data_IF_316644290810
#
_entry.id   IF_316644290810
#
_cell.length_a   1.000
_cell.length_b   1.000
_cell.length_c   1.000
_cell.angle_alpha   90.00
_cell.angle_beta   90.00
_cell.angle_gamma   90.00
#
_symmetry.space_group_name_H-M   'P 1'
#
loop_
_entity.id
_entity.type
_entity.pdbx_description
1 polymer ?
#
# COMPACT_ATOMS: atom_id res chain seq x y z
N UNK A 1 -43.61 -7.33 5.42
CA UNK A 1 -42.04 -7.37 5.73
C UNK A 1 -41.03 -6.44 5.45
N UNK A 2 -40.58 -5.86 6.25
CA UNK A 2 -40.05 -4.43 5.96
C UNK A 2 -38.20 -4.78 5.41
N UNK A 3 -38.24 -3.64 4.47
CA UNK A 3 -36.55 -3.77 3.82
C UNK A 3 -35.70 -3.18 4.96
N UNK A 4 -36.28 -2.94 6.29
CA UNK A 4 -34.98 -2.73 7.38
C UNK A 4 -33.55 -3.73 7.60
N UNK A 5 -33.84 -4.97 7.13
CA UNK A 5 -32.95 -5.74 7.53
C UNK A 5 -31.69 -5.75 6.21
N UNK A 6 -31.32 -4.58 5.46
CA UNK A 6 -30.37 -4.23 4.77
C UNK A 6 -29.12 -4.05 5.42
N UNK A 7 -28.78 -4.80 6.42
CA UNK A 7 -27.17 -5.17 6.64
C UNK A 7 -26.10 -3.72 6.54
N UNK A 8 -26.57 -3.34 8.31
CA UNK A 8 -25.70 -2.58 8.67
C UNK A 8 -23.99 -3.19 8.62
N UNK A 9 -23.67 -3.24 7.29
CA UNK A 9 -22.19 -3.51 7.73
C UNK A 9 -21.56 -2.03 7.31
N UNK A 10 -21.09 -1.93 8.69
CA UNK A 10 -20.43 -0.76 9.26
C UNK A 10 -19.11 -0.95 8.66
N UNK A 11 -18.83 0.01 7.13
CA UNK A 11 -17.07 -0.02 7.16
C UNK A 11 -16.62 -0.02 8.18
N UNK A 12 -15.94 -0.91 8.23
CA UNK A 12 -14.61 -1.06 9.22
C UNK A 12 -14.00 0.80 8.99
N UNK A 13 -13.26 1.25 10.00
CA UNK A 13 -13.33 2.41 10.91
C UNK A 13 -11.93 2.69 9.38
N UNK A 14 -11.70 3.56 8.72
CA UNK A 14 -10.16 4.13 8.22
C UNK A 14 -9.11 4.09 9.08
N UNK A 15 -7.84 2.84 9.07
CA UNK A 15 -6.86 2.92 9.75
C UNK A 15 -5.98 3.09 8.88
N UNK A 16 -4.97 4.05 9.06
CA UNK A 16 -3.64 4.30 8.80
C UNK A 16 -2.85 3.28 8.13
N UNK A 17 -2.48 3.56 7.15
CA UNK A 17 -1.10 2.56 6.50
C UNK A 17 0.02 2.26 7.09
N UNK A 18 0.40 4.05 7.17
CA UNK A 18 1.67 4.58 8.26
C UNK A 18 1.45 5.69 9.07
N UNK A 19 2.05 5.90 10.38
CA UNK A 19 2.47 6.65 10.29
C UNK A 19 3.78 7.77 10.87
N UNK A 20 3.92 8.77 10.58
CA UNK A 20 5.65 9.13 10.82
C UNK A 20 5.95 9.32 11.90
N UNK A 21 7.75 9.35 12.02
CA UNK A 21 8.11 9.85 13.33
C UNK A 21 7.33 11.50 13.71
N UNK A 22 7.23 11.32 15.14
CA UNK A 22 6.25 12.68 15.55
C UNK A 22 8.27 13.65 15.59
N UNK A 23 7.78 15.09 14.65
CA UNK A 23 8.47 16.00 14.81
C UNK A 23 7.94 16.93 15.68
N UNK A 24 9.27 17.33 16.74
CA UNK A 24 9.28 18.43 17.53
C UNK A 24 9.97 19.42 17.35
N UNK A 25 9.36 21.07 17.37
CA UNK A 25 10.04 22.03 17.20
C UNK A 25 9.47 23.39 17.42
N UNK A 26 10.44 23.91 18.43
CA UNK A 26 9.53 25.03 19.11
C UNK A 26 7.69 24.86 20.12
N UNK A 27 7.78 23.81 20.19
CA UNK A 27 6.99 23.59 21.25
C UNK A 27 5.43 23.03 20.15
N UNK A 28 5.44 23.23 18.71
CA UNK A 28 4.75 22.62 17.51
C UNK A 28 5.04 21.64 17.44
N UNK A 29 3.68 20.34 17.33
CA UNK A 29 4.43 18.78 16.69
C UNK A 29 3.60 18.32 15.73
N UNK A 30 4.13 17.77 14.90
CA UNK A 30 3.85 17.32 13.14
C UNK A 30 4.36 16.06 13.27
N UNK A 31 2.41 14.98 12.71
CA UNK A 31 2.49 13.76 12.35
C UNK A 31 2.36 13.63 10.92
N UNK A 32 2.27 12.87 10.37
CA UNK A 32 1.72 12.72 9.11
C UNK A 32 0.98 10.96 9.33
N UNK A 33 -0.16 10.89 8.55
CA UNK A 33 -0.59 9.78 8.95
C UNK A 33 -0.66 9.61 6.61
N UNK A 34 -1.16 8.07 6.66
CA UNK A 34 -1.18 7.87 5.10
C UNK A 34 -2.54 6.71 4.89
N UNK A 35 -3.32 6.64 4.33
CA UNK A 35 -4.66 6.05 4.20
C UNK A 35 -5.03 5.50 2.61
N UNK A 36 -5.23 4.71 2.54
CA UNK A 36 -5.54 3.81 0.95
C UNK A 36 -6.77 4.11 0.51
N UNK A 37 -7.11 5.17 -0.49
CA UNK A 37 -8.93 5.81 -0.76
C UNK A 37 -8.49 5.38 -2.25
N UNK A 38 -9.67 4.99 -2.92
CA UNK A 38 -9.71 5.16 -4.02
C UNK A 38 -10.61 5.86 -4.96
N UNK A 39 -11.68 6.41 -3.30
CA UNK A 39 -12.36 7.33 -4.19
C UNK A 39 -12.45 8.79 -3.37
N UNK A 40 -13.06 9.51 -4.14
CA UNK A 40 -12.81 11.26 -2.68
C UNK A 40 -13.40 10.78 -1.85
N UNK A 41 -14.69 10.40 -2.22
CA UNK A 41 -15.45 10.34 -0.68
C UNK A 41 -14.98 9.25 0.55
N UNK A 42 -13.64 8.21 -0.18
CA UNK A 42 -12.96 7.69 0.63
C UNK A 42 -12.04 8.40 1.34
N UNK A 43 -11.44 9.21 0.79
CA UNK A 43 -10.49 10.44 1.27
C UNK A 43 -11.20 11.16 2.32
N UNK A 44 -12.52 12.01 2.10
CA UNK A 44 -13.40 12.52 2.66
C UNK A 44 -13.49 12.08 4.29
N UNK A 45 -13.80 11.03 3.83
CA UNK A 45 -14.01 9.84 5.07
C UNK A 45 -12.81 9.85 6.12
N UNK A 46 -11.65 9.55 5.59
CA UNK A 46 -10.52 9.42 5.86
C UNK A 46 -10.16 10.67 6.95
N UNK A 47 -10.06 12.13 6.37
CA UNK A 47 -9.61 13.14 6.88
C UNK A 47 -10.32 13.31 8.09
N UNK A 48 -11.94 13.31 8.21
CA UNK A 48 -13.29 13.26 8.64
C UNK A 48 -12.88 12.20 10.11
N UNK A 49 -12.11 10.91 9.69
CA UNK A 49 -11.94 9.90 10.64
C UNK A 49 -10.50 10.60 11.66
N UNK A 50 -10.03 11.07 11.07
CA UNK A 50 -8.66 11.34 11.88
C UNK A 50 -9.19 12.37 12.72
N UNK A 51 -9.52 13.12 12.10
CA UNK A 51 -9.51 14.86 12.86
C UNK A 51 -10.71 14.52 14.21
N UNK A 52 -12.11 13.66 14.04
CA UNK A 52 -13.04 13.59 14.89
C UNK A 52 -12.51 12.46 15.87
N UNK A 53 -12.13 11.58 15.64
CA UNK A 53 -11.62 9.91 15.92
C UNK A 53 -10.86 10.10 16.74
N UNK A 54 -9.63 9.63 15.88
CA UNK A 54 -7.94 9.47 16.24
C UNK A 54 -7.57 11.27 16.76
N UNK A 55 -7.41 11.94 16.37
CA UNK A 55 -7.33 13.30 17.10
C UNK A 55 -8.76 14.17 18.08
N UNK A 56 -9.67 13.45 18.04
CA UNK A 56 -10.71 13.71 19.35
C UNK A 56 -10.93 14.13 20.24
N UNK A 57 -9.61 13.64 21.14
CA UNK A 57 -9.22 13.74 22.77
C UNK A 57 -7.97 14.75 22.50
N UNK A 58 -7.49 15.13 21.09
CA UNK A 58 -6.63 16.30 20.80
C UNK A 58 -6.24 16.93 19.79
N UNK A 59 -7.39 17.71 19.76
CA UNK A 59 -7.53 18.49 18.37
C UNK A 59 -6.27 18.87 17.81
N UNK A 60 -6.16 18.17 16.54
CA UNK A 60 -5.17 19.44 15.81
C UNK A 60 -5.08 20.86 15.91
N UNK A 61 -4.27 21.38 15.12
CA UNK A 61 -4.59 23.07 15.19
C UNK A 61 -4.32 22.92 13.77
N UNK A 62 -3.95 22.31 12.66
CA UNK A 62 -4.31 22.45 11.49
C UNK A 62 -4.27 20.59 10.91
N UNK A 63 -4.84 20.43 10.24
CA UNK A 63 -5.20 18.75 9.58
C UNK A 63 -4.40 18.70 7.57
N UNK A 64 -3.71 19.16 7.04
CA UNK A 64 -2.93 19.29 5.87
C UNK A 64 -3.64 18.28 5.59
N UNK A 65 -3.97 18.39 4.15
CA UNK A 65 -3.96 16.71 3.51
C UNK A 65 -4.02 17.08 1.99
N UNK A 66 -3.74 15.82 1.31
CA UNK A 66 -3.96 15.67 -0.22
C UNK A 66 -3.66 14.17 -0.54
N UNK A 67 -4.31 14.05 -1.48
CA UNK A 67 -4.42 13.00 -2.06
C UNK A 67 -4.35 13.03 -3.81
N UNK A 68 -3.89 11.65 -4.29
CA UNK A 68 -3.89 11.11 -5.35
C UNK A 68 -5.03 9.64 -5.49
N UNK A 69 -5.93 9.65 -7.05
CA UNK A 69 -6.75 8.54 -6.72
C UNK A 69 -6.44 8.38 -8.40
N UNK A 70 -6.82 6.80 -8.53
CA UNK A 70 -6.82 6.74 -10.11
C UNK A 70 -8.20 6.40 -9.88
N UNK A 71 -8.78 7.11 -11.03
CA UNK A 71 -10.20 6.86 -11.27
C UNK A 71 -10.63 6.08 -12.58
N UNK A 72 -11.72 5.86 -12.77
CA UNK A 72 -12.44 5.16 -14.00
C UNK A 72 -12.90 6.61 -14.86
N UNK A 73 -12.81 6.76 -16.24
CA UNK A 73 -13.12 7.95 -16.84
C UNK A 73 -14.93 7.54 -17.09
N UNK A 74 -15.71 8.28 -16.99
CA UNK A 74 -17.34 8.08 -16.48
C UNK A 74 -17.56 7.69 -18.27
N UNK A 75 -16.96 7.45 -19.43
CA UNK A 75 -17.58 7.17 -20.79
C UNK A 75 -16.97 5.64 -21.11
N UNK A 76 -15.93 5.08 -19.99
CA UNK A 76 -15.34 3.99 -20.42
C UNK A 76 -15.41 3.00 -19.31
N UNK A 77 -15.30 2.06 -19.88
CA UNK A 77 -15.71 0.48 -18.77
C UNK A 77 -14.67 0.08 -18.28
N UNK A 78 -13.01 0.72 -18.43
CA UNK A 78 -11.95 -0.11 -17.19
C UNK A 78 -11.25 -1.73 -18.41
N UNK A 79 -11.86 -1.82 -19.69
CA UNK A 79 -11.95 -2.82 -20.26
C UNK A 79 -11.01 -2.43 -21.50
N UNK A 80 -10.59 -1.48 -22.03
CA UNK A 80 -10.03 -1.14 -23.10
C UNK A 80 -8.46 -0.87 -22.96
N UNK A 81 -8.46 -0.28 -21.14
CA UNK A 81 -6.93 -0.57 -21.35
C UNK A 81 -6.59 0.46 -20.47
N UNK A 82 -5.34 1.08 -20.48
CA UNK A 82 -5.01 2.09 -19.57
C UNK A 82 -5.52 3.53 -19.79
N UNK A 83 -5.97 3.99 -20.98
CA UNK A 83 -6.89 4.65 -21.53
C UNK A 83 -8.21 5.22 -20.92
N UNK A 84 -8.33 4.11 -20.11
CA UNK A 84 -9.82 4.66 -19.57
C UNK A 84 -9.91 4.95 -18.29
N UNK A 85 -8.39 5.38 -17.83
CA UNK A 85 -7.96 5.79 -16.53
C UNK A 85 -7.84 6.93 -16.55
N UNK A 86 -7.78 8.04 -15.55
CA UNK A 86 -7.73 9.43 -15.68
C UNK A 86 -7.17 9.55 -13.71
N UNK A 87 -5.91 10.01 -13.67
CA UNK A 87 -5.20 10.61 -12.36
C UNK A 87 -6.20 11.82 -11.81
N UNK A 88 -6.98 11.78 -10.78
CA UNK A 88 -7.49 13.06 -9.61
C UNK A 88 -6.54 13.38 -8.62
N UNK A 89 -6.48 14.15 -8.07
CA UNK A 89 -5.73 14.74 -6.89
C UNK A 89 -6.48 15.98 -6.78
N UNK A 90 -6.28 16.54 -4.88
CA UNK A 90 -6.32 17.56 -5.14
C UNK A 90 -5.87 17.74 -3.50
N UNK A 91 -6.17 19.45 -2.73
CA UNK A 91 -5.03 19.09 -1.45
C UNK A 91 -5.77 19.97 -0.37
N UNK A 92 -5.42 20.42 0.61
CA UNK A 92 -6.24 21.22 1.58
C UNK A 92 -5.35 21.79 2.58
N UNK A 93 -5.02 23.06 2.69
CA UNK A 93 -4.04 23.62 3.26
C UNK A 93 -4.58 23.28 4.97
N UNK A 94 -6.14 23.18 5.49
CA UNK A 94 -6.13 24.25 6.55
C UNK A 94 -6.04 24.49 7.73
N UNK A 95 -5.53 26.31 6.84
CA UNK A 95 -5.12 27.22 7.21
C UNK A 95 -3.72 27.54 7.57
N UNK A 96 -3.09 26.22 7.23
CA UNK A 96 -1.13 26.50 6.82
C UNK A 96 -1.54 26.33 4.97
N UNK A 97 -1.71 28.12 4.39
CA UNK A 97 -1.47 28.12 3.23
C UNK A 97 0.03 27.86 2.95
N UNK A 98 -0.45 26.76 1.58
CA UNK A 98 0.60 26.77 0.62
C UNK A 98 1.39 25.11 1.33
N UNK A 99 0.57 24.37 2.25
CA UNK A 99 1.30 23.65 3.05
C UNK A 99 0.22 21.97 2.23
N UNK A 100 -1.10 22.41 1.33
CA UNK A 100 -1.46 20.82 1.19
C UNK A 100 -0.65 20.77 -0.68
N UNK A 101 -0.22 21.70 -1.17
CA UNK A 101 0.46 21.40 -2.48
C UNK A 101 1.97 21.08 -2.10
N UNK A 102 2.47 21.19 -1.16
CA UNK A 102 3.87 20.66 -0.79
C UNK A 102 3.55 18.88 -0.55
N UNK A 103 2.37 18.87 -0.04
CA UNK A 103 1.84 17.56 0.50
C UNK A 103 2.06 16.70 -0.79
N UNK A 104 1.28 17.49 -1.54
CA UNK A 104 1.05 16.38 -2.86
C UNK A 104 1.83 16.71 -4.07
N UNK A 105 3.30 17.40 -4.29
CA UNK A 105 4.38 17.22 -4.44
C UNK A 105 5.07 16.38 -4.07
N UNK A 106 5.05 16.14 -2.15
CA UNK A 106 5.39 15.09 -1.81
C UNK A 106 4.81 13.51 -2.21
N UNK A 107 3.65 13.20 -2.19
CA UNK A 107 3.09 12.15 -2.50
C UNK A 107 3.43 12.11 -4.56
N UNK A 108 3.28 13.03 -5.43
CA UNK A 108 3.77 12.66 -6.92
C UNK A 108 5.14 12.29 -6.51
N UNK A 109 6.29 12.95 -5.85
CA UNK A 109 7.57 12.67 -6.48
C UNK A 109 7.56 11.21 -5.32
N UNK A 110 7.75 10.55 -4.47
CA UNK A 110 7.35 9.16 -4.47
C UNK A 110 6.29 7.77 -4.67
N UNK A 111 5.36 8.86 -6.22
CA UNK A 111 4.72 7.76 -7.12
C UNK A 111 3.47 7.42 -6.34
N UNK A 112 3.17 7.94 -4.93
CA UNK A 112 1.80 7.13 -4.35
C UNK A 112 0.83 7.71 -5.42
N UNK A 113 -0.29 6.69 -5.01
CA UNK A 113 -1.38 6.51 -5.73
C UNK A 113 -2.44 5.44 -4.96
N UNK A 114 -3.61 5.71 -5.02
CA UNK A 114 -4.74 5.35 -4.35
C UNK A 114 -4.78 5.84 -2.69
N UNK A 115 -4.42 7.06 -2.48
CA UNK A 115 -3.91 7.44 -1.07
C UNK A 115 -4.11 8.73 -0.74
N UNK A 116 -4.43 9.11 0.60
CA UNK A 116 -4.85 10.21 1.09
C UNK A 116 -3.76 10.64 1.78
N UNK A 117 -2.80 11.43 2.20
CA UNK A 117 -1.77 12.11 2.93
C UNK A 117 -2.34 13.06 3.99
N UNK A 118 -2.57 12.76 5.54
CA UNK A 118 -2.83 13.80 6.35
C UNK A 118 -1.73 14.25 7.00
N UNK A 119 -1.24 15.55 7.44
CA UNK A 119 0.08 15.88 8.26
C UNK A 119 -0.94 17.05 9.38
N UNK A 120 -0.97 16.30 10.07
CA UNK A 120 -1.47 17.31 11.51
C UNK A 120 -0.43 17.89 12.17
N UNK A 121 -0.74 19.14 12.22
CA UNK A 121 0.04 19.99 13.18
C UNK A 121 -0.68 20.21 14.54
N UNK A 122 0.22 20.46 15.93
CA UNK A 122 -0.42 21.10 17.02
C UNK A 122 0.68 22.19 17.00
N UNK A 123 0.28 23.48 17.28
CA UNK A 123 0.71 24.79 17.31
C UNK A 123 1.23 25.07 18.70
N UNK A 124 2.87 25.48 18.71
CA UNK A 124 3.26 25.27 20.07
C UNK A 124 3.31 26.42 20.20
N UNK A 125 2.83 27.88 20.28
CA UNK A 125 2.38 29.03 20.46
C UNK A 125 4.16 30.05 19.67
N UNK A 126 4.80 29.38 19.03
CA UNK A 126 5.92 30.04 18.31
C UNK A 126 5.69 29.92 16.90
N UNK A 127 5.72 31.02 16.00
CA UNK A 127 5.75 30.73 14.66
C UNK A 127 6.80 30.46 14.38
N UNK A 128 6.52 29.52 13.26
CA UNK A 128 8.14 28.79 12.63
C UNK A 128 8.61 29.36 11.58
N UNK A 129 7.85 30.01 11.01
CA UNK A 129 7.63 30.79 9.53
C UNK A 129 8.40 29.45 8.37
N UNK A 130 8.90 29.83 7.44
CA UNK A 130 9.30 28.42 6.52
C UNK A 130 9.63 27.02 7.25
N UNK A 131 10.19 27.12 7.91
CA UNK A 131 10.45 26.03 8.96
C UNK A 131 9.39 24.59 8.66
N UNK A 132 8.48 25.15 9.04
CA UNK A 132 7.24 24.50 9.51
C UNK A 132 6.83 23.48 8.00
N UNK A 133 7.31 24.16 6.62
CA UNK A 133 7.35 23.35 5.15
C UNK A 133 8.12 22.10 5.22
N UNK A 134 9.45 22.44 6.07
CA UNK A 134 10.45 21.34 5.97
C UNK A 134 9.65 20.02 6.45
N UNK A 135 9.30 20.48 7.97
CA UNK A 135 8.92 19.38 8.33
C UNK A 135 7.64 18.78 8.22
N UNK A 136 6.26 19.52 7.23
CA UNK A 136 5.28 18.97 7.06
C UNK A 136 6.07 17.88 5.90
N UNK A 137 7.12 18.51 4.68
CA UNK A 137 7.32 17.84 3.73
C UNK A 137 7.83 16.46 3.79
N UNK A 138 9.10 16.31 5.19
CA UNK A 138 9.71 15.63 5.82
C UNK A 138 8.73 14.09 6.44
N UNK A 139 7.77 14.56 7.07
CA UNK A 139 6.64 13.39 7.82
C UNK A 139 5.62 13.26 6.61
N UNK A 140 5.44 14.28 5.51
CA UNK A 140 4.53 13.33 4.40
C UNK A 140 5.52 12.18 3.54
N UNK A 141 6.74 12.75 3.11
CA UNK A 141 7.92 11.79 2.40
C UNK A 141 7.94 10.58 3.22
N UNK A 142 8.01 10.71 4.04
CA UNK A 142 8.12 9.26 5.02
C UNK A 142 7.21 8.41 5.21
N UNK A 143 5.42 8.96 5.41
CA UNK A 143 4.54 7.88 5.09
C UNK A 143 4.29 7.59 3.62
N UNK A 144 5.26 8.24 2.99
CA UNK A 144 4.61 8.12 1.20
C UNK A 144 5.46 6.89 1.17
N UNK A 145 6.78 6.99 1.37
CA UNK A 145 7.72 5.79 1.51
C UNK A 145 7.51 4.57 2.20
N UNK A 146 7.42 4.84 2.84
CA UNK A 146 6.74 3.53 4.19
C UNK A 146 5.48 2.70 3.04
N UNK A 147 4.52 3.28 2.71
CA UNK A 147 3.01 3.22 1.78
C UNK A 147 3.81 2.27 0.27
N UNK A 148 4.92 2.94 -0.26
CA UNK A 148 5.59 1.90 -1.38
C UNK A 148 6.25 0.83 -0.95
N UNK A 149 6.74 1.08 0.13
CA UNK A 149 7.44 -0.16 0.39
C UNK A 149 6.59 -0.99 0.61
N UNK A 150 5.06 -0.58 1.31
CA UNK A 150 4.17 -1.53 1.82
C UNK A 150 3.41 -2.51 0.22
N UNK A 151 3.37 -1.41 -0.76
CA UNK A 151 2.63 -2.37 -2.08
C UNK A 151 3.44 -3.24 -2.08
N UNK A 152 4.69 -2.55 -2.68
CA UNK A 152 5.76 -3.71 -3.22
C UNK A 152 5.85 -4.80 -2.27
N UNK A 153 5.85 -4.62 -0.91
CA UNK A 153 6.15 -6.01 -0.46
C UNK A 153 4.34 -6.86 -0.38
N UNK A 154 3.59 -6.05 -0.43
CA UNK A 154 1.87 -7.24 -0.69
C UNK A 154 2.21 -7.53 -1.77
N UNK A 155 2.59 -7.04 -3.03
CA UNK A 155 2.96 -7.51 -4.56
C UNK A 155 3.53 -8.67 -4.61
N UNK A 156 5.22 -8.26 -3.35
CA UNK A 156 6.14 -9.40 -3.38
C UNK A 156 5.22 -10.98 -3.05
N UNK A 157 4.07 -10.89 -1.93
CA UNK A 157 4.02 -11.82 -1.09
C UNK A 157 3.07 -12.63 -2.06
N UNK A 158 2.09 -12.06 -3.01
CA UNK A 158 1.34 -12.29 -3.60
C UNK A 158 1.95 -13.04 -5.26
N UNK A 159 2.78 -12.46 -5.65
CA UNK A 159 3.80 -13.15 -6.37
C UNK A 159 4.37 -14.29 -5.53
N UNK A 160 4.33 -14.30 -4.78
CA UNK A 160 5.36 -15.88 -3.73
C UNK A 160 4.11 -16.79 -3.85
N UNK A 161 2.82 -16.51 -3.34
CA UNK A 161 1.90 -17.65 -3.36
C UNK A 161 1.59 -17.69 -4.89
N UNK A 162 1.69 -17.11 -5.57
CA UNK A 162 1.51 -18.02 -7.35
C UNK A 162 2.79 -18.81 -7.78
N UNK A 163 3.39 -18.10 -7.72
CA UNK A 163 4.82 -19.06 -8.10
C UNK A 163 4.78 -20.22 -6.99
N UNK A 164 4.70 -20.49 -5.33
CA UNK A 164 4.49 -21.46 -5.25
C UNK A 164 3.30 -22.86 -5.71
N UNK A 165 2.24 -22.30 -5.73
CA UNK A 165 1.30 -22.88 -6.25
C UNK A 165 1.68 -23.29 -7.97
N UNK A 166 2.68 -22.73 -9.03
CA UNK A 166 2.79 -23.40 -10.05
C UNK A 166 4.08 -24.15 -9.75
N UNK A 167 5.42 -24.32 -8.70
CA UNK A 167 6.07 -25.02 -8.13
C UNK A 167 5.54 -26.52 -7.90
N UNK A 168 4.20 -26.29 -7.16
CA UNK A 168 3.43 -27.51 -6.59
C UNK A 168 2.80 -28.56 -7.73
N UNK A 169 2.47 -27.55 -8.89
CA UNK A 169 1.83 -28.37 -9.90
C UNK A 169 2.92 -29.00 -11.08
N UNK A 170 4.19 -27.97 -10.97
CA UNK A 170 5.39 -28.69 -11.68
C UNK A 170 6.12 -30.00 -11.38
N UNK A 171 5.76 -30.13 -9.35
CA UNK A 171 6.46 -31.12 -8.68
C UNK A 171 5.70 -32.19 -9.32
N UNK A 172 4.10 -32.06 -8.96
CA UNK A 172 3.51 -33.35 -9.56
C UNK A 172 3.86 -33.77 -10.80
N UNK A 173 3.77 -32.60 -11.66
CA UNK A 173 4.03 -33.53 -13.18
C UNK A 173 5.39 -34.08 -13.38
N UNK A 174 6.07 -33.74 -12.67
CA UNK A 174 7.75 -34.36 -12.26
C UNK A 174 7.53 -35.87 -11.79
N UNK A 175 7.11 -35.73 -10.70
CA UNK A 175 6.37 -37.34 -10.16
C UNK A 175 5.86 -37.95 -10.50
N UNK A 176 4.55 -37.88 -11.54
CA UNK A 176 3.96 -38.51 -12.65
C UNK A 176 4.76 -38.82 -13.73
N UNK A 177 5.54 -38.40 -14.19
CA UNK A 177 7.00 -38.49 -15.00
C UNK A 177 7.84 -39.66 -14.82
N UNK A 178 8.52 -39.70 -13.27
CA UNK A 178 9.16 -40.61 -12.40
C UNK A 178 8.61 -40.82 -10.83
N UNK A 179 7.98 -42.57 -11.11
CA UNK A 179 7.72 -42.71 -10.56
C UNK A 179 8.54 -43.26 -9.06
N UNK A 180 9.82 -43.57 -9.26
CA UNK A 180 11.07 -43.79 -8.40
C UNK A 180 11.39 -42.72 -7.64
N UNK A 181 11.18 -41.62 -7.52
CA UNK A 181 11.25 -40.33 -6.79
C UNK A 181 10.53 -40.50 -5.49
N UNK A 182 11.15 -40.58 -4.55
CA UNK A 182 10.55 -40.64 -2.93
C UNK A 182 10.72 -39.01 -2.38
N UNK A 183 10.23 -37.46 -3.65
CA UNK A 183 9.76 -36.54 -3.17
C UNK A 183 8.43 -36.28 -2.53
N UNK A 184 8.40 -36.90 -1.51
CA UNK A 184 7.77 -36.55 -0.14
C UNK A 184 6.54 -35.36 -0.18
N UNK A 185 5.77 -35.43 -0.13
CA UNK A 185 4.54 -34.48 0.23
C UNK A 185 5.32 -32.96 0.69
N UNK A 186 6.05 -32.02 -0.37
CA UNK A 186 6.06 -30.80 0.33
C UNK A 186 5.18 -29.75 0.62
N UNK A 187 4.83 -29.67 1.99
CA UNK A 187 3.63 -29.03 1.91
C UNK A 187 3.99 -27.39 1.59
N UNK A 188 3.08 -27.01 1.10
CA UNK A 188 3.11 -25.46 0.61
C UNK A 188 3.15 -23.88 1.82
N UNK A 189 4.57 -23.90 1.48
CA UNK A 189 5.49 -22.97 2.72
C UNK A 189 4.25 -21.84 2.73
N UNK A 190 4.01 -21.47 4.53
CA UNK A 190 2.84 -20.75 4.78
C UNK A 190 4.10 -19.18 5.42
N UNK A 191 3.68 -17.95 4.92
CA UNK A 191 4.30 -16.57 5.66
C UNK A 191 4.16 -16.49 6.74
N UNK A 192 4.41 -16.03 7.19
CA UNK A 192 4.38 -15.06 8.64
C UNK A 192 3.54 -13.65 8.56
N UNK A 193 3.15 -13.06 9.29
CA UNK A 193 3.01 -11.72 9.16
C UNK A 193 4.02 -11.08 9.01
N UNK A 194 4.07 -10.13 7.63
CA UNK A 194 5.46 -9.59 6.87
C UNK A 194 5.24 -7.63 7.47
N UNK A 195 6.28 -7.59 7.46
CA UNK A 195 6.66 -6.56 7.74
C UNK A 195 7.63 -5.63 7.12
N UNK A 196 7.49 -4.20 6.71
CA UNK A 196 8.27 -3.28 5.79
C UNK A 196 9.81 -3.93 5.67
N UNK A 197 10.27 -4.41 6.86
CA UNK A 197 11.43 -4.65 7.03
C UNK A 197 11.81 -5.71 6.50
N UNK A 198 10.56 -6.53 5.75
CA UNK A 198 11.05 -7.84 5.79
C UNK A 198 10.80 -7.57 3.88
N UNK A 199 10.96 -7.04 3.14
CA UNK A 199 10.44 -6.78 2.24
C UNK A 199 11.77 -6.76 0.58
N UNK A 200 13.60 -6.75 1.40
CA UNK A 200 14.55 -7.13 0.80
C UNK A 200 14.63 -8.67 0.94
N UNK A 201 14.23 -9.83 2.15
CA UNK A 201 14.06 -10.58 2.20
C UNK A 201 12.48 -11.50 1.24
N UNK A 202 11.65 -10.51 1.39
CA UNK A 202 10.36 -11.30 0.20
C UNK A 202 10.71 -11.03 -1.41
N UNK A 203 11.57 -10.32 -1.51
CA UNK A 203 12.20 -10.07 -3.23
C UNK A 203 13.30 -11.10 -3.30
N UNK A 204 14.15 -11.57 -2.42
CA UNK A 204 14.74 -12.48 -2.09
C UNK A 204 14.05 -13.80 -2.68
N UNK A 205 13.32 -14.46 -2.06
CA UNK A 205 12.83 -15.57 -1.82
C UNK A 205 12.06 -15.66 -3.65
N UNK A 206 11.22 -14.57 -3.79
CA UNK A 206 10.45 -14.32 -5.23
C UNK A 206 11.67 -14.66 -6.28
N UNK A 207 12.63 -14.34 -6.33
CA UNK A 207 13.63 -14.71 -6.97
C UNK A 207 14.18 -15.86 -7.24
N UNK A 208 14.26 -16.50 -6.17
CA UNK A 208 14.40 -18.18 -5.64
C UNK A 208 13.68 -19.09 -6.41
N UNK A 209 12.06 -18.81 -6.18
CA UNK A 209 11.14 -19.14 -6.71
C UNK A 209 11.14 -18.90 -8.07
N UNK A 210 11.26 -17.81 -8.70
CA UNK A 210 11.70 -18.03 -10.49
C UNK A 210 12.44 -19.12 -10.82
N UNK A 211 13.41 -19.07 -10.33
CA UNK A 211 14.99 -19.88 -10.32
C UNK A 211 14.30 -21.10 -10.39
N UNK A 212 13.65 -21.94 -9.13
CA UNK A 212 13.44 -23.43 -8.79
C UNK A 212 12.29 -23.82 -9.83
N UNK A 213 11.38 -22.93 -10.41
CA UNK A 213 10.48 -22.89 -11.61
C UNK A 213 11.32 -23.42 -12.78
N UNK A 214 12.47 -22.20 -13.18
CA UNK A 214 13.19 -22.21 -14.13
C UNK A 214 13.60 -24.05 -14.50
N UNK A 215 14.45 -24.39 -12.97
CA UNK A 215 14.91 -25.78 -13.09
C UNK A 215 14.11 -26.92 -13.34
N UNK A 216 12.85 -26.68 -12.21
CA UNK A 216 12.00 -27.69 -12.67
C UNK A 216 11.56 -28.10 -13.69
N UNK A 217 11.43 -27.21 -14.49
CA UNK A 217 10.82 -27.32 -16.10
C UNK A 217 11.53 -27.32 -16.53
N UNK A 218 13.14 -27.38 -16.92
CA UNK A 218 13.81 -27.65 -18.11
C UNK A 218 14.32 -29.17 -17.53
N UNK A 219 14.02 -29.76 -16.62
CA UNK A 219 14.05 -31.17 -15.65
C UNK A 219 13.17 -31.86 -16.35
N UNK A 220 11.86 -31.57 -16.52
CA UNK A 220 10.86 -32.05 -17.05
C UNK A 220 10.74 -32.28 -18.21
N UNK A 221 11.44 -31.03 -19.33
CA UNK A 221 11.64 -31.21 -20.66
C UNK A 221 12.41 -32.10 -21.23
N UNK A 222 13.53 -32.41 -20.12
CA UNK A 222 14.38 -33.53 -20.19
C UNK A 222 13.97 -34.60 -20.64
N UNK A 223 12.82 -35.04 -19.46
CA UNK A 223 12.49 -36.27 -18.60
C UNK A 223 11.84 -36.62 -19.89
N UNK A 224 11.14 -35.43 -20.67
CA UNK A 224 10.64 -35.90 -21.65
C UNK A 224 10.54 -36.26 -23.02
N UNK A 225 12.21 -35.60 -23.42
CA UNK A 225 12.83 -35.98 -24.62
C UNK A 225 13.40 -37.60 -24.29
N UNK A 226 13.72 -37.62 -23.48
CA UNK A 226 14.58 -39.31 -23.09
C UNK A 226 13.62 -40.27 -22.64
N UNK A 227 12.41 -40.06 -22.99
CA UNK A 227 10.75 -41.26 -22.85
C UNK A 227 10.30 -41.03 -23.95
N UNK A 228 10.74 -40.10 -25.00
CA UNK A 228 10.30 -39.82 -26.50
C UNK A 228 10.75 -40.66 -27.21
#
# INVERSE_FOLDING_TARGET
>A
MSLDAFVKHSKPQPEPVATSQEIRDRGSTFVANIFKCTTEEEVRSCIKHLRRVTHGAKPASHEISAWRCMVLKKEHTGLMGPDDFEVKSGSEDDGEKWAGEKVLKAMVSEAVMDAVVVVSRWYGGTLLGPARFAHIETCALEVCRTFQQKEELDECISTLSSLDDTLAQLRAELDSLSPDSDASKVKAPVYPVWTVSDLAKAKRLVKARENAIKSVTTFIEQRRRNTA
#
